data_IF_235819008240
#
_entry.id   IF_235819008240
#
_cell.length_a   1.000
_cell.length_b   1.000
_cell.length_c   1.000
_cell.angle_alpha   90.00
_cell.angle_beta   90.00
_cell.angle_gamma   90.00
#
_symmetry.space_group_name_H-M   'P 1'
#
loop_
_entity.id
_entity.type
_entity.pdbx_description
1 polymer ?
#
# COMPACT_ATOMS: atom_id res chain seq x y z
N UNK A 1 7.93 -22.04 -12.22
CA UNK A 1 7.90 -21.35 -13.50
C UNK A 1 6.55 -20.66 -14.02
N UNK A 2 5.68 -20.13 -13.72
CA UNK A 2 4.13 -19.82 -14.06
C UNK A 2 4.41 -18.98 -15.63
N UNK A 3 3.75 -19.61 -16.83
CA UNK A 3 3.69 -19.01 -17.74
C UNK A 3 2.12 -18.55 -18.55
N UNK A 4 1.82 -17.34 -18.84
CA UNK A 4 1.15 -16.95 -19.13
C UNK A 4 0.66 -16.77 -20.34
N UNK A 5 -0.32 -17.90 -21.00
CA UNK A 5 -0.52 -17.55 -22.26
C UNK A 5 -1.76 -17.45 -22.92
N UNK A 6 -1.45 -16.20 -23.70
CA UNK A 6 -2.23 -15.51 -24.85
C UNK A 6 -3.12 -15.67 -26.27
N UNK A 7 -3.90 -15.71 -26.41
CA UNK A 7 -4.60 -16.01 -27.29
C UNK A 7 -4.23 -14.80 -28.73
N UNK A 8 -4.43 -15.17 -30.16
CA UNK A 8 -4.35 -14.27 -31.07
C UNK A 8 -5.54 -12.69 -31.10
N UNK A 9 -6.18 -13.60 -30.24
CA UNK A 9 -7.82 -12.72 -30.14
C UNK A 9 -7.10 -11.31 -29.45
N UNK A 10 -6.27 -11.50 -28.21
CA UNK A 10 -6.14 -10.84 -27.35
C UNK A 10 -5.24 -9.97 -27.74
N UNK A 11 -4.13 -10.41 -28.84
CA UNK A 11 -3.08 -9.57 -29.47
C UNK A 11 -4.00 -8.40 -30.24
N UNK A 12 -4.56 -8.32 -31.01
CA UNK A 12 -5.46 -7.07 -31.23
C UNK A 12 -5.76 -5.94 -30.63
N UNK A 13 -6.37 -6.56 -29.55
CA UNK A 13 -6.89 -5.71 -28.58
C UNK A 13 -5.64 -4.92 -27.63
N UNK A 14 -4.47 -6.02 -27.80
CA UNK A 14 -3.52 -5.24 -26.56
C UNK A 14 -2.43 -4.02 -27.72
N UNK A 15 -3.05 -4.80 -29.07
CA UNK A 15 -2.03 -3.26 -30.34
C UNK A 15 -3.11 -2.03 -30.21
N UNK A 16 -4.11 -2.31 -29.81
CA UNK A 16 -5.14 -0.91 -29.97
C UNK A 16 -4.98 -0.13 -28.80
N UNK A 17 -4.91 -0.57 -27.38
CA UNK A 17 -4.64 -0.31 -26.18
C UNK A 17 -3.13 0.55 -26.31
N UNK A 18 -2.31 0.12 -26.66
CA UNK A 18 -0.77 0.53 -26.51
C UNK A 18 -0.53 1.38 -27.79
N UNK A 19 -1.50 1.44 -28.76
CA UNK A 19 -1.04 2.64 -30.01
C UNK A 19 -0.50 4.17 -29.08
N UNK A 20 0.42 3.85 -29.43
CA UNK A 20 1.39 6.20 -29.34
C UNK A 20 1.36 6.60 -30.32
N UNK A 21 0.51 7.73 -30.39
CA UNK A 21 0.11 8.92 -31.11
C UNK A 21 0.43 9.22 -32.39
N UNK A 22 2.33 9.29 -31.62
CA UNK A 22 3.57 9.22 -32.49
C UNK A 22 3.88 9.22 -33.29
N UNK A 23 4.07 7.70 -33.26
CA UNK A 23 4.72 6.81 -34.14
C UNK A 23 4.23 5.86 -34.48
N UNK A 24 3.26 5.71 -36.35
CA UNK A 24 2.48 4.66 -36.07
C UNK A 24 2.62 3.50 -37.20
N UNK A 25 4.21 3.19 -36.96
CA UNK A 25 4.58 2.78 -37.73
C UNK A 25 5.81 1.24 -37.35
N UNK A 26 5.68 1.32 -35.77
CA UNK A 26 5.78 -0.67 -35.52
C UNK A 26 5.03 -1.13 -35.68
N UNK A 27 5.59 -1.75 -37.14
CA UNK A 27 4.61 -3.00 -37.68
C UNK A 27 5.24 -4.05 -37.25
N UNK A 28 4.85 -4.64 -35.98
CA UNK A 28 5.00 -6.14 -35.68
C UNK A 28 4.76 -7.00 -37.09
N UNK A 29 5.81 -7.54 -37.71
CA UNK A 29 6.11 -8.23 -38.89
C UNK A 29 5.79 -9.93 -38.51
N UNK A 30 4.99 -10.19 -38.14
CA UNK A 30 4.81 -11.61 -37.94
C UNK A 30 4.24 -12.72 -39.42
N UNK A 31 5.17 -13.26 -40.22
CA UNK A 31 5.10 -13.93 -41.07
C UNK A 31 3.46 -14.65 -41.40
N UNK A 32 2.88 -14.95 -41.13
CA UNK A 32 2.00 -15.86 -41.63
C UNK A 32 1.85 -16.94 -42.77
N UNK A 33 2.65 -17.92 -42.30
CA UNK A 33 2.55 -19.41 -42.92
C UNK A 33 0.81 -20.08 -42.56
N UNK A 34 0.48 -19.92 -43.17
CA UNK A 34 -1.24 -20.98 -43.06
C UNK A 34 -0.71 -22.33 -42.72
N UNK A 35 -0.85 -23.29 -41.94
CA UNK A 35 -1.01 -24.42 -42.13
C UNK A 35 -2.45 -25.22 -41.49
N UNK A 36 -2.55 -26.27 -42.42
CA UNK A 36 -4.00 -26.95 -42.47
C UNK A 36 -4.39 -27.43 -41.41
N UNK A 37 -3.77 -27.52 -40.48
CA UNK A 37 -3.57 -28.52 -39.38
C UNK A 37 -3.41 -28.28 -37.69
N UNK A 38 -2.99 -26.88 -37.54
CA UNK A 38 -3.39 -26.69 -36.34
C UNK A 38 -4.04 -25.22 -36.03
N UNK A 39 -4.72 -25.50 -34.73
CA UNK A 39 -5.78 -24.64 -34.70
C UNK A 39 -4.95 -22.81 -33.92
N UNK A 40 -4.21 -23.02 -33.24
CA UNK A 40 -3.37 -21.29 -32.43
C UNK A 40 -2.13 -21.40 -32.39
N UNK A 41 -1.51 -20.73 -32.33
CA UNK A 41 -0.58 -19.97 -31.77
C UNK A 41 -0.44 -19.07 -30.49
N UNK A 42 1.10 -19.57 -29.33
CA UNK A 42 0.52 -18.69 -28.24
C UNK A 42 2.12 -18.06 -27.98
N UNK A 43 2.54 -16.78 -27.48
CA UNK A 43 3.69 -16.44 -27.33
C UNK A 43 3.27 -16.56 -25.42
N UNK A 44 4.81 -17.53 -25.28
CA UNK A 44 5.30 -17.40 -23.73
C UNK A 44 6.37 -16.31 -23.34
N UNK A 45 6.15 -15.35 -22.17
CA UNK A 45 6.57 -14.45 -21.67
C UNK A 45 7.28 -14.64 -20.32
N UNK A 46 8.42 -14.47 -19.95
CA UNK A 46 9.15 -14.61 -18.89
C UNK A 46 9.33 -13.88 -17.75
N UNK A 47 9.45 -14.08 -16.54
CA UNK A 47 10.04 -12.90 -15.80
C UNK A 47 11.56 -12.77 -15.82
N UNK A 48 11.75 -11.61 -16.27
CA UNK A 48 13.18 -11.29 -17.00
C UNK A 48 13.09 -10.47 -17.99
N UNK A 49 12.25 -10.95 -18.84
CA UNK A 49 12.30 -9.89 -20.08
C UNK A 49 12.64 -10.29 -21.41
N UNK A 50 12.34 -11.97 -21.44
CA UNK A 50 12.44 -12.62 -22.64
C UNK A 50 11.11 -12.85 -23.57
N UNK A 51 11.07 -12.57 -24.28
CA UNK A 51 10.14 -13.57 -25.20
C UNK A 51 10.60 -14.39 -26.40
N UNK A 52 10.50 -15.35 -26.12
CA UNK A 52 10.39 -16.72 -26.75
C UNK A 52 9.41 -17.43 -27.63
N UNK A 53 9.72 -17.35 -28.91
CA UNK A 53 8.06 -18.09 -30.26
C UNK A 53 8.83 -19.21 -30.06
N UNK A 54 7.43 -19.92 -29.41
CA UNK A 54 7.61 -21.35 -29.79
C UNK A 54 6.89 -22.02 -30.76
N UNK A 55 7.38 -22.40 -31.80
CA UNK A 55 7.00 -22.95 -33.38
C UNK A 55 7.03 -24.88 -33.19
N UNK A 56 5.99 -25.47 -32.67
CA UNK A 56 6.36 -27.15 -32.88
C UNK A 56 5.61 -27.53 -33.63
N UNK A 57 6.53 -28.13 -34.48
CA UNK A 57 5.61 -28.49 -36.06
C UNK A 57 6.67 -29.75 -36.23
N UNK A 58 6.38 -30.98 -36.80
CA UNK A 58 6.86 -31.97 -37.04
C UNK A 58 7.70 -31.98 -38.10
N UNK A 59 9.02 -32.32 -38.85
CA UNK A 59 10.22 -32.37 -39.04
C UNK A 59 10.81 -31.14 -39.51
N UNK A 60 11.97 -30.90 -38.76
CA UNK A 60 13.00 -29.73 -38.96
C UNK A 60 13.04 -28.46 -38.44
N UNK A 61 13.40 -28.55 -37.67
CA UNK A 61 13.35 -27.18 -36.41
C UNK A 61 14.51 -26.31 -37.11
N UNK A 62 14.67 -25.48 -37.06
CA UNK A 62 15.45 -24.29 -37.39
C UNK A 62 15.05 -23.13 -35.74
N UNK A 63 15.54 -23.20 -34.96
CA UNK A 63 15.21 -22.38 -33.58
C UNK A 63 15.99 -21.03 -33.82
N UNK A 64 14.68 -19.82 -33.85
CA UNK A 64 15.71 -18.82 -34.35
C UNK A 64 15.18 -17.64 -33.28
N UNK A 65 16.72 -17.63 -32.23
CA UNK A 65 16.23 -16.62 -31.47
C UNK A 65 16.37 -15.11 -31.66
N UNK A 66 15.14 -14.68 -31.42
CA UNK A 66 15.29 -12.73 -31.37
C UNK A 66 15.89 -12.55 -30.57
N UNK A 67 16.60 -11.69 -30.66
CA UNK A 67 17.30 -11.01 -29.12
C UNK A 67 17.36 -9.66 -29.34
N UNK A 68 16.30 -8.96 -28.26
CA UNK A 68 16.43 -7.43 -28.92
C UNK A 68 16.76 -6.84 -27.79
N UNK A 69 18.03 -5.70 -28.16
CA UNK A 69 18.45 -5.16 -26.91
C UNK A 69 17.90 -4.19 -26.28
N UNK A 70 17.61 -4.77 -24.83
CA UNK A 70 17.11 -3.31 -24.41
C UNK A 70 17.83 -2.09 -24.32
N UNK A 71 17.11 -1.03 -24.68
CA UNK A 71 17.97 0.23 -24.68
C UNK A 71 17.57 0.73 -23.40
N UNK A 72 18.81 0.92 -22.96
CA UNK A 72 19.20 1.49 -21.15
C UNK A 72 17.93 1.70 -20.49
N UNK A 73 16.86 1.59 -19.45
CA UNK A 73 16.12 1.47 -18.98
C UNK A 73 16.36 3.04 -18.48
N UNK A 74 16.05 4.02 -19.04
CA UNK A 74 15.54 5.38 -18.87
C UNK A 74 14.04 5.82 -18.52
N UNK A 75 13.16 4.53 -18.38
CA UNK A 75 11.91 4.68 -18.44
C UNK A 75 11.66 2.85 -17.41
N UNK A 76 12.13 3.18 -16.28
CA UNK A 76 11.24 2.01 -15.40
C UNK A 76 9.77 1.79 -15.69
N UNK A 77 9.32 0.97 -15.91
CA UNK A 77 8.03 0.90 -16.17
C UNK A 77 7.35 1.46 -14.31
N UNK A 78 6.46 1.88 -14.79
CA UNK A 78 5.72 2.22 -12.86
C UNK A 78 5.83 1.30 -12.66
N UNK A 79 6.08 1.16 -11.37
CA UNK A 79 5.71 0.12 -9.97
C UNK A 79 4.23 -0.12 -9.91
N UNK A 80 3.63 -1.20 -10.56
CA UNK A 80 2.29 -1.34 -9.52
C UNK A 80 2.58 -1.32 -7.98
N UNK A 81 2.19 -0.21 -8.10
CA UNK A 81 2.02 0.20 -6.04
C UNK A 81 0.82 -0.41 -5.40
N UNK A 82 -0.02 -0.95 -5.87
CA UNK A 82 -0.81 -2.40 -5.39
C UNK A 82 0.34 -3.59 -5.47
N UNK A 83 1.39 -4.32 -6.12
CA UNK A 83 1.82 -5.16 -5.61
C UNK A 83 2.76 -4.88 -4.85
N UNK A 84 3.78 -3.45 -4.97
CA UNK A 84 4.91 -3.31 -4.23
C UNK A 84 3.88 -3.08 -2.50
N UNK A 85 2.88 -2.65 -2.18
CA UNK A 85 1.94 -3.22 -1.24
C UNK A 85 2.30 -4.90 -0.83
N UNK A 86 1.53 -5.08 -1.66
CA UNK A 86 1.13 -7.05 -1.27
C UNK A 86 2.22 -7.19 -0.81
N UNK A 87 3.55 -7.29 -1.69
CA UNK A 87 4.83 -8.12 -1.36
C UNK A 87 4.84 -7.59 0.12
N UNK A 88 4.96 -6.52 0.12
CA UNK A 88 5.80 -5.81 1.35
C UNK A 88 5.17 -6.60 2.74
N UNK A 89 3.39 -6.42 2.32
CA UNK A 89 2.59 -6.47 3.32
C UNK A 89 2.65 -8.65 3.99
N UNK A 90 2.79 -9.12 2.71
CA UNK A 90 2.91 -10.55 2.60
C UNK A 90 4.71 -11.36 3.42
N UNK A 91 5.63 -10.09 3.17
CA UNK A 91 6.19 -10.82 3.88
C UNK A 91 6.61 -10.07 5.29
N UNK A 92 5.51 -9.56 5.85
CA UNK A 92 5.25 -8.79 7.02
C UNK A 92 4.48 -9.51 7.82
N UNK A 93 3.23 -10.37 7.11
CA UNK A 93 2.30 -10.97 7.79
C UNK A 93 2.15 -11.83 9.31
N UNK A 94 3.25 -12.84 9.17
CA UNK A 94 3.36 -13.46 10.36
C UNK A 94 3.96 -12.51 11.15
N UNK A 95 4.36 -11.29 11.45
CA UNK A 95 4.78 -11.23 12.58
C UNK A 95 4.47 -9.66 12.79
N UNK A 96 3.39 -9.63 12.00
CA UNK A 96 2.53 -8.19 12.34
C UNK A 96 2.25 -7.91 13.46
N UNK A 97 1.00 -8.59 13.75
CA UNK A 97 0.73 -8.62 15.24
C UNK A 97 1.70 -8.23 16.54
N UNK A 98 2.97 -8.55 16.38
CA UNK A 98 4.40 -8.37 16.71
C UNK A 98 4.72 -6.97 17.41
N UNK A 99 3.83 -6.08 17.38
CA UNK A 99 3.86 -4.93 17.17
C UNK A 99 3.02 -3.73 17.76
N UNK A 100 3.00 -2.24 17.46
CA UNK A 100 1.82 -1.49 17.98
C UNK A 100 0.46 -1.84 17.47
N UNK A 101 0.43 -2.08 16.35
CA UNK A 101 -0.93 -2.49 15.55
C UNK A 101 -2.12 -2.62 16.95
N UNK A 102 -1.89 -3.77 17.26
CA UNK A 102 -2.65 -4.19 18.16
C UNK A 102 -3.65 -2.92 18.89
N UNK A 103 -2.27 -2.58 19.67
CA UNK A 103 -3.16 -1.25 20.34
C UNK A 103 -3.67 -0.36 19.80
N UNK A 104 -3.25 0.51 18.43
CA UNK A 104 -3.58 1.05 17.68
C UNK A 104 -5.11 0.93 17.36
N UNK A 105 -5.04 -0.63 16.62
CA UNK A 105 -6.71 -0.44 16.31
C UNK A 105 -7.76 -0.61 16.92
N UNK A 106 -7.37 -0.90 18.29
CA UNK A 106 -8.78 -0.46 19.62
C UNK A 106 -9.07 0.64 19.66
N UNK A 107 -8.09 2.00 19.35
CA UNK A 107 -8.69 3.16 19.45
C UNK A 107 -8.94 3.60 18.32
N UNK A 108 -8.88 3.06 16.86
CA UNK A 108 -9.73 3.43 15.71
C UNK A 108 -11.00 3.17 15.76
N UNK A 109 -11.05 1.98 16.46
CA UNK A 109 -12.95 1.29 17.01
C UNK A 109 -12.95 2.14 18.05
N UNK A 110 -12.42 2.60 19.22
CA UNK A 110 -13.05 3.46 19.94
C UNK A 110 -13.71 5.23 19.30
N UNK A 111 -12.72 5.49 18.53
CA UNK A 111 -12.77 6.78 17.90
C UNK A 111 -14.22 6.85 17.23
N UNK A 112 -14.35 5.48 16.68
CA UNK A 112 -15.32 5.26 15.60
C UNK A 112 -16.89 5.49 16.56
N UNK A 113 -17.13 5.21 17.84
CA UNK A 113 -18.30 5.29 18.38
C UNK A 113 -18.95 4.48 18.07
N UNK A 114 -18.46 3.03 17.32
CA UNK A 114 -19.80 1.76 16.77
C UNK A 114 -20.24 1.13 17.72
N UNK A 115 -22.08 1.67 17.22
CA UNK A 115 -22.54 0.99 17.87
C UNK A 115 -23.24 -0.59 16.96
N UNK A 116 -23.96 -1.39 17.95
CA UNK A 116 -24.45 -2.51 17.93
C UNK A 116 -25.73 -2.55 16.72
N UNK A 117 -25.22 -3.46 15.64
CA UNK A 117 -26.56 -3.83 14.68
C UNK A 117 -25.40 -2.80 13.61
N UNK A 118 -24.55 -2.34 13.51
CA UNK A 118 -24.34 -1.55 12.43
C UNK A 118 -22.96 -2.43 11.55
N UNK A 119 -22.79 -1.97 10.21
CA UNK A 119 -22.48 -2.62 9.37
C UNK A 119 -20.72 -1.78 8.68
N UNK A 120 -19.46 -2.81 8.84
CA UNK A 120 -18.92 -2.09 9.13
C UNK A 120 -17.86 -2.03 7.37
N UNK A 121 -16.76 -1.34 6.99
CA UNK A 121 -16.05 -1.91 5.60
C UNK A 121 -14.79 -1.43 6.43
N UNK A 122 -13.68 -2.62 6.61
CA UNK A 122 -12.02 -2.93 6.83
C UNK A 122 -11.20 -2.60 5.79
N UNK A 123 -10.98 -1.33 5.27
CA UNK A 123 -10.33 -1.22 4.33
C UNK A 123 -8.74 -1.10 4.41
N UNK A 124 -7.94 -2.14 4.11
CA UNK A 124 -6.51 -2.75 4.00
C UNK A 124 -6.74 -2.96 5.54
N UNK A 125 -7.59 -4.43 5.77
CA UNK A 125 -7.88 -4.77 6.88
C UNK A 125 -6.84 -5.66 7.61
N UNK A 126 -5.67 -6.04 6.69
CA UNK A 126 -4.12 -6.69 7.47
C UNK A 126 -4.96 -7.59 7.96
N UNK A 127 -4.20 -8.32 8.97
CA UNK A 127 -4.55 -9.55 9.65
C UNK A 127 -5.91 -9.51 10.69
N UNK A 128 -6.43 -8.59 9.83
CA UNK A 128 -8.03 -8.14 11.42
C UNK A 128 -8.29 -7.08 12.25
N UNK A 129 -6.83 -6.41 12.58
CA UNK A 129 -6.93 -5.97 14.02
C UNK A 129 -8.05 -5.08 14.38
N UNK A 130 -8.40 -4.02 13.39
CA UNK A 130 -9.65 -3.33 13.23
C UNK A 130 -11.03 -3.98 12.99
N UNK A 131 -10.97 -5.40 12.34
CA UNK A 131 -11.82 -5.90 11.75
C UNK A 131 -12.63 -6.75 12.67
N UNK A 132 -11.70 -7.41 13.65
CA UNK A 132 -12.14 -8.28 15.25
C UNK A 132 -12.95 -7.54 16.06
N UNK A 133 -12.32 -6.18 16.32
CA UNK A 133 -12.57 -5.24 17.39
C UNK A 133 -13.99 -4.60 17.12
N UNK A 134 -14.19 -4.07 15.65
CA UNK A 134 -15.28 -3.60 15.11
C UNK A 134 -16.27 -4.82 15.22
N UNK A 135 -16.08 -5.93 14.76
CA UNK A 135 -17.12 -7.05 14.70
C UNK A 135 -17.80 -7.25 16.19
N UNK A 136 -16.60 -7.13 17.39
CA UNK A 136 -16.64 -7.38 18.90
C UNK A 136 -17.93 -5.87 18.98
N UNK A 137 -17.39 -4.94 18.02
CA UNK A 137 -18.55 -3.16 18.90
C UNK A 137 -19.73 -3.72 18.38
N UNK A 138 -19.98 -3.90 17.34
CA UNK A 138 -21.26 -3.96 17.01
C UNK A 138 -21.75 -5.37 17.05
N UNK A 139 -21.59 -6.16 17.76
CA UNK A 139 -22.41 -7.17 17.89
C UNK A 139 -22.82 -8.51 17.04
N UNK A 140 -23.76 -9.52 17.53
CA UNK A 140 -24.34 -10.19 16.39
C UNK A 140 -24.79 -10.04 15.32
N UNK A 141 -25.99 -8.79 15.79
CA UNK A 141 -26.97 -8.19 14.44
C UNK A 141 -26.17 -7.35 13.26
N UNK A 142 -24.91 -6.81 14.08
CA UNK A 142 -23.83 -6.18 12.92
C UNK A 142 -23.06 -7.45 11.99
N UNK A 143 -22.52 -6.25 10.99
CA UNK A 143 -21.12 -7.33 10.35
C UNK A 143 -20.50 -6.33 10.07
N UNK A 144 -18.66 -7.17 9.66
CA UNK A 144 -17.70 -6.11 9.20
C UNK A 144 -17.22 -7.10 8.19
N UNK A 145 -17.54 -6.23 6.93
CA UNK A 145 -16.62 -6.42 5.80
C UNK A 145 -14.66 -6.09 5.97
N UNK A 146 -13.78 -7.09 5.66
CA UNK A 146 -12.51 -6.54 5.38
C UNK A 146 -12.22 -7.32 4.44
N UNK A 147 -11.61 -6.01 3.47
CA UNK A 147 -10.56 -6.22 2.27
C UNK A 147 -9.43 -6.12 2.36
N UNK A 148 -8.63 -6.81 2.12
CA UNK A 148 -6.59 -6.66 1.64
C UNK A 148 -6.17 -7.11 0.53
N UNK A 149 -5.56 -6.90 -0.06
CA UNK A 149 -4.42 -7.10 -1.46
C UNK A 149 -3.79 -8.54 -0.51
N UNK A 150 -3.17 -8.43 0.10
CA UNK A 150 -2.38 -9.49 0.64
C UNK A 150 -3.01 -10.59 1.08
N UNK A 151 -2.60 -11.97 0.41
CA UNK A 151 -3.04 -12.88 0.58
C UNK A 151 -2.51 -13.47 2.21
N UNK A 152 -1.55 -13.25 2.43
CA UNK A 152 -0.40 -13.82 3.59
C UNK A 152 -1.54 -13.16 4.94
N UNK A 153 -1.70 -11.82 4.15
CA UNK A 153 -2.15 -10.93 6.10
C UNK A 153 -4.22 -11.37 6.30
N UNK A 154 -4.25 -11.77 5.07
CA UNK A 154 -5.76 -12.60 5.17
C UNK A 154 -5.82 -14.18 5.57
N UNK A 155 -4.74 -14.60 5.57
CA UNK A 155 -4.21 -16.33 5.95
C UNK A 155 -4.02 -16.24 6.87
N UNK A 156 -3.52 -14.96 7.76
CA UNK A 156 -3.62 -14.70 9.60
C UNK A 156 -5.11 -14.53 10.22
N UNK A 157 -5.73 -13.17 9.26
CA UNK A 157 -6.98 -12.82 9.97
C UNK A 157 -8.04 -14.33 9.71
N UNK A 158 -7.72 -15.24 8.69
CA UNK A 158 -8.79 -16.47 8.99
C UNK A 158 -8.93 -17.36 9.60
N UNK A 159 -6.94 -17.55 9.89
CA UNK A 159 -6.76 -18.37 11.22
C UNK A 159 -7.12 -18.04 12.62
N UNK A 160 -7.28 -16.51 12.87
CA UNK A 160 -7.81 -15.69 14.18
C UNK A 160 -9.16 -15.95 14.33
N UNK A 161 -9.76 -15.65 13.13
CA UNK A 161 -11.09 -15.94 12.87
C UNK A 161 -11.98 -17.10 13.60
N UNK A 162 -11.41 -18.38 12.83
CA UNK A 162 -11.78 -19.93 13.11
C UNK A 162 -11.01 -20.10 14.39
N UNK A 163 -10.27 -19.81 14.83
CA UNK A 163 -9.71 -19.67 16.22
C UNK A 163 -10.58 -19.28 17.44
N UNK A 164 -11.80 -17.67 17.21
CA UNK A 164 -12.36 -17.31 17.99
C UNK A 164 -13.70 -18.02 17.90
N UNK A 165 -13.87 -18.23 16.73
CA UNK A 165 -15.16 -18.25 16.34
C UNK A 165 -16.20 -17.32 15.62
N UNK A 166 -15.34 -16.88 15.00
CA UNK A 166 -15.89 -15.19 14.85
C UNK A 166 -16.67 -15.13 13.27
N UNK A 167 -18.45 -14.97 13.79
CA UNK A 167 -19.07 -15.41 12.54
C UNK A 167 -19.49 -14.35 11.57
N UNK A 168 -19.40 -12.73 12.44
CA UNK A 168 -20.02 -11.75 11.64
C UNK A 168 -18.50 -11.54 10.95
N UNK A 169 -18.12 -11.96 10.76
CA UNK A 169 -17.00 -10.87 9.67
C UNK A 169 -16.64 -11.99 8.49
N UNK A 170 -16.63 -11.02 7.29
CA UNK A 170 -16.37 -11.60 5.52
C UNK A 170 -14.83 -11.00 5.42
N UNK A 171 -13.80 -11.43 4.99
CA UNK A 171 -12.64 -11.31 4.34
C UNK A 171 -12.92 -11.43 2.80
N UNK A 172 -12.07 -10.61 2.28
CA UNK A 172 -11.93 -10.38 0.22
C UNK A 172 -10.81 -10.21 0.47
N UNK A 173 -10.33 -10.86 -0.72
CA UNK A 173 -8.81 -10.56 -1.32
C UNK A 173 -9.17 -9.91 -2.27
N UNK A 174 -8.70 -8.46 -2.50
CA UNK A 174 -9.25 -7.71 -2.85
C UNK A 174 -8.48 -6.13 -3.09
N UNK A 175 -8.53 -5.13 -4.59
CA UNK A 175 -7.67 -4.09 -4.35
C UNK A 175 -9.15 -2.88 -3.73
N UNK A 176 -8.36 -2.28 -2.86
CA UNK A 176 -9.08 -1.37 -2.33
C UNK A 176 -9.69 0.30 -2.84
N UNK A 177 -8.52 0.38 -4.01
CA UNK A 177 -8.78 1.27 -5.06
C UNK A 177 -9.89 0.67 -6.15
N UNK A 178 -10.36 -0.32 -6.08
CA UNK A 178 -11.39 -0.56 -6.52
C UNK A 178 -12.91 -1.53 -6.47
N UNK A 179 -13.82 -0.89 -5.50
CA UNK A 179 -14.65 -2.05 -4.50
C UNK A 179 -15.42 -2.34 -5.67
N UNK A 180 -16.02 -1.14 -6.74
CA UNK A 180 -17.16 -1.29 -7.62
C UNK A 180 -17.14 -3.24 -8.29
N UNK A 181 -16.71 -3.84 -8.76
CA UNK A 181 -16.81 -5.18 -8.88
C UNK A 181 -16.49 -6.27 -8.21
N UNK A 182 -16.20 -5.74 -6.77
CA UNK A 182 -16.17 -6.34 -5.58
C UNK A 182 -17.60 -7.49 -5.35
N UNK A 183 -18.08 -8.86 -5.45
CA UNK A 183 -19.03 -9.01 -4.99
C UNK A 183 -19.00 -9.36 -3.73
N UNK A 184 -20.33 -9.24 -2.52
CA UNK A 184 -20.36 -8.92 -1.47
C UNK A 184 -19.80 -7.37 -1.02
N UNK A 185 -19.48 -6.47 -1.59
CA UNK A 185 -19.31 -4.89 -1.82
C UNK A 185 -20.17 -4.26 -2.74
N UNK A 186 -20.11 -4.43 -4.21
CA UNK A 186 -20.77 -3.60 -4.90
C UNK A 186 -22.11 -3.35 -4.55
N UNK A 187 -22.56 -1.91 -4.51
CA UNK A 187 -24.24 -2.03 -4.28
C UNK A 187 -24.28 -1.85 -2.68
N UNK A 188 -23.57 -1.89 -1.94
CA UNK A 188 -24.11 -2.04 -0.64
C UNK A 188 -23.14 -0.43 0.00
N UNK A 189 -24.26 -0.11 1.27
CA UNK A 189 -23.76 0.55 1.89
C UNK A 189 -23.62 0.79 3.48
N UNK A 190 -21.83 1.31 3.78
CA UNK A 190 -22.07 0.66 5.47
C UNK A 190 -22.20 2.03 6.40
N UNK A 191 -22.28 1.86 7.15
CA UNK A 191 -22.75 3.08 8.35
C UNK A 191 -21.32 3.28 8.91
N UNK A 192 -19.81 2.63 9.08
CA UNK A 192 -18.65 3.09 8.92
C UNK A 192 -17.86 2.31 7.94
N UNK A 193 -16.74 3.20 7.84
CA UNK A 193 -15.67 2.92 6.94
C UNK A 193 -14.23 3.43 7.20
N UNK A 194 -13.63 2.01 7.52
CA UNK A 194 -12.02 1.70 8.35
C UNK A 194 -10.80 1.91 7.27
N UNK A 195 -9.57 2.41 7.03
CA UNK A 195 -8.91 2.27 6.67
C UNK A 195 -7.36 3.08 7.79
N UNK A 196 -6.90 1.59 8.63
CA UNK A 196 -5.58 2.07 9.38
C UNK A 196 -4.45 1.50 8.97
N UNK A 197 -3.42 2.60 9.11
CA UNK A 197 -2.07 2.35 8.59
C UNK A 197 -1.60 1.92 6.94
N UNK A 198 -2.75 2.38 6.23
CA UNK A 198 -2.60 1.93 4.87
C UNK A 198 -3.09 3.58 3.55
N UNK A 199 -3.55 4.42 3.87
CA UNK A 199 -3.42 5.67 3.23
C UNK A 199 -2.17 6.10 2.63
N UNK A 200 -0.88 6.16 3.18
CA UNK A 200 0.55 6.11 3.10
C UNK A 200 0.99 5.16 1.93
N UNK A 201 0.22 4.27 1.71
CA UNK A 201 0.59 2.94 0.58
C UNK A 201 -0.32 3.37 -0.96
N UNK A 202 -1.25 4.21 -0.92
CA UNK A 202 -1.86 4.49 -2.04
C UNK A 202 -1.52 6.05 -2.62
N UNK A 203 -0.68 5.69 -4.27
CA UNK A 203 -0.47 6.55 -5.06
C UNK A 203 -1.45 7.89 -5.66
N UNK A 204 -2.97 7.60 -5.56
CA UNK A 204 -3.63 8.73 -5.19
C UNK A 204 -4.84 8.66 -4.21
N UNK A 205 -4.72 9.23 -3.17
CA UNK A 205 -5.72 8.80 -1.74
C UNK A 205 -6.92 9.51 -2.15
N UNK A 206 -6.58 11.04 -3.23
CA UNK A 206 -7.88 11.52 -3.21
C UNK A 206 -8.91 10.74 -4.13
N UNK A 207 -8.07 9.91 -4.80
CA UNK A 207 -9.23 8.70 -5.93
C UNK A 207 -9.70 8.19 -5.07
N UNK A 208 -9.74 7.59 -4.01
CA UNK A 208 -9.55 6.28 -3.64
C UNK A 208 -10.48 7.15 -2.31
N UNK A 209 -10.36 7.97 -1.41
CA UNK A 209 -11.12 8.19 -0.82
C UNK A 209 -12.54 8.87 -1.70
N UNK A 210 -12.52 9.64 -2.56
CA UNK A 210 -14.20 9.77 -3.50
C UNK A 210 -14.44 8.33 -4.12
N UNK A 211 -13.70 7.41 -4.11
CA UNK A 211 -14.44 6.40 -3.93
C UNK A 211 -14.75 5.31 -3.06
N UNK A 212 -14.71 5.41 -1.89
CA UNK A 212 -14.87 4.67 -0.45
C UNK A 212 -15.74 5.63 -0.07
N UNK A 213 -16.67 6.78 -0.11
CA UNK A 213 -17.59 7.61 0.83
C UNK A 213 -18.66 7.03 -0.46
N UNK A 214 -18.81 6.78 -1.26
CA UNK A 214 -19.79 6.27 -2.23
C UNK A 214 -20.86 5.09 -1.61
N UNK A 215 -19.86 4.22 -0.32
CA UNK A 215 -20.08 3.05 0.16
C UNK A 215 -20.40 3.49 1.71
N UNK A 216 -20.20 4.76 1.99
CA UNK A 216 -20.94 5.41 3.14
C UNK A 216 -22.44 5.19 2.90
N UNK A 217 -23.26 4.82 4.15
CA UNK A 217 -24.66 5.52 4.31
C UNK A 217 -24.60 6.80 4.85
N UNK A 218 -25.98 7.80 4.42
CA UNK A 218 -26.04 9.15 4.78
C UNK A 218 -26.10 9.02 6.30
N UNK A 219 -25.24 10.36 6.72
CA UNK A 219 -24.63 10.11 8.57
C UNK A 219 -23.20 8.50 8.67
N UNK A 220 -22.75 7.97 7.98
CA UNK A 220 -22.12 7.00 7.97
C UNK A 220 -20.75 7.70 8.38
N UNK A 221 -19.59 7.00 8.66
CA UNK A 221 -18.36 7.54 9.53
C UNK A 221 -16.93 7.00 8.85
N UNK A 222 -16.25 7.64 8.39
CA UNK A 222 -14.75 7.20 8.13
C UNK A 222 -13.82 7.56 8.70
N UNK A 223 -12.77 6.34 9.29
CA UNK A 223 -12.03 6.51 10.02
C UNK A 223 -10.47 6.27 9.37
N UNK A 224 -9.11 6.91 9.29
CA UNK A 224 -8.32 6.73 8.69
C UNK A 224 -7.27 7.87 9.77
N UNK A 225 -5.74 7.47 9.12
CA UNK A 225 -4.56 7.68 9.64
C UNK A 225 -3.87 8.09 8.79
N UNK A 226 -2.78 9.33 9.31
CA UNK A 226 -1.22 9.70 8.28
C UNK A 226 -0.75 9.56 9.57
N UNK A 227 0.87 9.04 8.99
CA UNK A 227 2.20 9.37 9.56
C UNK A 227 2.50 10.83 9.95
N UNK A 228 2.80 10.85 11.24
CA UNK A 228 3.03 12.29 11.85
C UNK A 228 4.53 12.76 10.85
N UNK A 229 4.29 14.17 10.53
CA UNK A 229 5.61 14.82 9.45
C UNK A 229 7.13 14.70 9.96
N UNK A 230 6.78 13.99 11.40
CA UNK A 230 8.30 13.59 12.26
C UNK A 230 8.15 12.51 12.57
N UNK A 231 7.54 11.83 12.02
CA UNK A 231 7.45 10.12 12.20
C UNK A 231 8.24 9.64 11.78
N UNK A 232 8.62 8.37 12.02
CA UNK A 232 9.62 7.44 11.34
C UNK A 232 10.23 8.38 10.29
N UNK A 233 11.35 8.89 10.60
CA UNK A 233 12.14 10.18 9.73
C UNK A 233 13.16 9.25 9.08
N UNK A 234 13.47 7.94 9.63
CA UNK A 234 14.64 7.29 8.45
C UNK A 234 13.61 7.20 6.97
N UNK A 235 12.68 6.66 6.97
CA UNK A 235 11.87 6.04 6.01
C UNK A 235 10.81 7.44 5.10
N UNK A 236 11.12 8.36 5.74
CA UNK A 236 11.05 9.97 5.02
C UNK A 236 12.12 10.52 4.51
N UNK A 237 13.35 10.18 5.18
CA UNK A 237 14.52 10.69 4.79
C UNK A 237 15.01 9.85 3.62
N UNK A 238 14.38 8.08 3.55
CA UNK A 238 14.80 7.38 2.25
C UNK A 238 13.52 8.03 0.96
N UNK A 239 12.46 8.10 1.41
CA UNK A 239 11.71 8.78 0.68
C UNK A 239 11.47 9.97 -0.15
N UNK A 240 12.89 10.88 0.32
CA UNK A 240 13.04 12.11 -0.14
C UNK A 240 14.18 11.47 -1.09
N UNK A 241 14.93 10.79 -1.11
CA UNK A 241 16.21 10.09 -1.37
C UNK A 241 15.54 9.63 -2.73
N UNK A 242 14.73 8.63 -2.32
CA UNK A 242 14.22 8.33 -3.67
C UNK A 242 13.65 9.34 -4.89
N UNK A 243 12.83 10.63 -4.18
CA UNK A 243 12.46 11.15 -5.48
C UNK A 243 13.66 12.33 -5.73
N UNK A 244 14.34 12.43 -4.93
CA UNK A 244 15.81 12.92 -5.71
C UNK A 244 16.57 12.27 -6.61
N UNK A 245 16.27 10.63 -6.45
CA UNK A 245 16.85 9.62 -7.75
C UNK A 245 15.56 9.34 -8.75
N UNK A 246 14.59 10.41 -8.53
CA UNK A 246 13.38 9.88 -9.67
C UNK A 246 13.18 7.70 -9.56
N UNK A 247 13.46 7.57 -8.61
CA UNK A 247 13.50 6.10 -7.70
C UNK A 247 12.16 5.67 -7.19
N UNK A 248 11.44 5.41 -7.44
CA UNK A 248 10.07 4.88 -6.29
C UNK A 248 10.35 4.57 -5.45
N UNK A 249 9.77 4.24 -4.13
CA UNK A 249 9.73 3.89 -2.64
C UNK A 249 8.42 3.45 -2.14
N UNK A 250 8.16 2.05 -2.12
CA UNK A 250 6.79 1.76 -1.41
C UNK A 250 5.95 2.58 -0.22
N UNK A 251 6.00 3.90 -0.72
CA UNK A 251 5.72 4.71 0.33
C UNK A 251 5.46 6.31 0.00
N UNK A 252 4.51 7.00 0.08
CA UNK A 252 3.59 7.98 -0.34
C UNK A 252 4.41 8.66 0.78
N UNK A 253 4.18 8.70 2.32
CA UNK A 253 4.34 9.93 3.41
C UNK A 253 4.54 11.13 2.56
N UNK A 254 5.75 11.56 2.11
CA UNK A 254 5.76 12.87 1.84
C UNK A 254 4.79 13.82 1.46
N UNK A 255 3.64 13.09 0.73
CA UNK A 255 2.09 13.44 0.33
C UNK A 255 1.64 13.96 1.47
N UNK A 256 1.71 14.36 2.96
CA UNK A 256 0.97 14.89 3.87
C UNK A 256 2.29 15.46 4.70
N UNK A 257 2.32 16.67 4.29
CA UNK A 257 3.10 18.02 5.32
C UNK A 257 2.55 18.32 6.36
N UNK A 258 1.29 18.07 6.65
CA UNK A 258 1.02 18.92 7.58
C UNK A 258 -1.14 18.46 8.26
N UNK A 259 -1.21 18.17 9.16
CA UNK A 259 -2.67 17.91 9.74
C UNK A 259 -3.89 18.50 8.81
N UNK A 260 -2.94 19.92 7.85
CA UNK A 260 -4.56 20.56 7.63
C UNK A 260 -4.25 19.90 6.38
N UNK A 261 -3.63 19.72 5.39
CA UNK A 261 -3.52 18.89 4.26
C UNK A 261 -4.49 17.65 4.27
N UNK A 262 -4.47 16.66 4.83
CA UNK A 262 -5.06 15.38 5.92
C UNK A 262 -6.62 15.80 6.00
N UNK A 263 -6.76 16.79 6.93
CA UNK A 263 -8.15 18.07 6.68
C UNK A 263 -8.49 17.92 5.42
N UNK A 264 -8.10 18.88 4.73
CA UNK A 264 -8.25 18.98 3.56
C UNK A 264 -8.74 18.14 2.22
N UNK A 265 -7.95 17.05 1.97
CA UNK A 265 -7.70 16.36 1.31
C UNK A 265 -9.43 15.57 1.72
N UNK A 266 -9.31 14.86 3.42
CA UNK A 266 -11.20 14.19 3.64
C UNK A 266 -12.39 15.07 3.55
N UNK A 267 -12.38 16.23 3.65
CA UNK A 267 -13.18 17.61 2.88
C UNK A 267 -13.42 17.45 1.38
N UNK A 268 -12.37 17.34 0.71
CA UNK A 268 -12.68 17.07 -0.71
C UNK A 268 -13.16 15.62 -0.92
N UNK A 269 -12.88 15.12 -0.68
CA UNK A 269 -13.59 13.53 -0.68
C UNK A 269 -15.20 13.90 -0.28
N UNK A 270 -15.82 15.01 0.77
CA UNK A 270 -16.88 14.75 0.66
C UNK A 270 -17.88 14.66 2.34
N UNK A 271 -16.41 14.40 3.49
CA UNK A 271 -16.84 13.99 4.80
C UNK A 271 -17.00 15.78 5.25
N UNK A 272 -17.77 15.05 6.37
CA UNK A 272 -17.87 16.53 7.25
C UNK A 272 -17.61 16.00 8.52
N UNK A 273 -17.52 17.57 9.46
CA UNK A 273 -17.59 17.33 11.24
C UNK A 273 -16.30 16.63 11.14
N UNK A 274 -15.41 16.90 10.31
CA UNK A 274 -14.23 16.59 10.39
C UNK A 274 -13.44 16.30 11.92
N UNK A 275 -12.61 15.93 12.58
CA UNK A 275 -12.22 15.33 13.79
C UNK A 275 -11.43 14.71 13.61
N UNK A 276 -10.06 15.91 13.89
CA UNK A 276 -8.90 15.13 13.58
C UNK A 276 -7.61 15.69 15.02
N UNK A 277 -7.11 14.42 15.06
CA UNK A 277 -6.34 13.83 16.56
C UNK A 277 -5.00 13.47 16.38
N UNK A 278 -4.07 13.69 16.98
CA UNK A 278 -2.80 13.32 17.04
C UNK A 278 -2.45 12.32 18.08
N UNK A 279 -2.65 11.00 17.29
CA UNK A 279 -2.57 10.12 18.55
C UNK A 279 -0.97 9.36 18.54
N UNK A 280 -0.51 9.43 19.48
CA UNK A 280 1.00 8.74 19.92
C UNK A 280 1.00 7.83 20.67
N UNK A 281 2.32 6.50 20.22
CA UNK A 281 2.32 5.51 20.97
C UNK A 281 3.31 6.04 21.60
N UNK A 282 2.89 5.63 23.35
CA UNK A 282 4.29 5.41 24.56
C UNK A 282 4.01 4.20 24.59
N UNK A 283 5.60 3.71 24.54
CA UNK A 283 6.72 2.46 25.25
C UNK A 283 6.18 3.04 27.37
N UNK A 284 4.84 2.36 27.31
CA UNK A 284 4.14 2.49 28.19
C UNK A 284 5.04 1.23 29.62
N UNK A 285 5.99 1.91 30.05
CA UNK A 285 6.48 1.33 31.32
C UNK A 285 5.52 1.86 32.20
N UNK A 286 4.56 1.09 32.32
CA UNK A 286 3.46 1.33 33.32
C UNK A 286 2.12 0.97 32.86
N UNK A 287 1.39 -0.01 34.17
CA UNK A 287 0.31 -0.65 34.31
C UNK A 287 -1.12 0.52 33.68
N UNK A 288 -0.95 1.31 32.75
CA UNK A 288 -2.10 1.42 32.36
C UNK A 288 -3.16 0.78 31.88
N UNK A 289 -4.50 0.33 31.91
CA UNK A 289 -5.58 -0.12 30.99
C UNK A 289 -6.72 0.92 30.53
N UNK A 290 -6.77 0.87 29.42
CA UNK A 290 -7.73 2.16 28.72
C UNK A 290 -6.91 3.42 27.25
N UNK A 291 -8.02 3.87 27.06
CA UNK A 291 -8.08 4.71 25.88
C UNK A 291 -6.62 5.64 25.97
N UNK A 292 -5.74 5.85 27.24
CA UNK A 292 -4.72 6.56 27.49
C UNK A 292 -3.48 6.37 26.17
N UNK A 293 -3.77 5.88 24.91
CA UNK A 293 -2.76 6.17 23.80
C UNK A 293 -2.65 7.42 23.37
N UNK A 294 -2.05 8.26 24.28
CA UNK A 294 -2.26 8.78 24.36
C UNK A 294 -2.80 10.08 22.81
N UNK A 295 -4.09 11.11 23.21
CA UNK A 295 -4.54 11.71 22.11
C UNK A 295 -3.26 13.47 22.28
N UNK A 296 -3.06 13.59 21.91
CA UNK A 296 -2.00 14.57 21.91
C UNK A 296 -2.70 16.33 21.19
N UNK A 297 -1.93 17.33 21.92
CA UNK A 297 -2.83 18.39 21.28
C UNK A 297 -2.06 18.14 19.70
N UNK A 298 -2.79 18.34 18.58
CA UNK A 298 -2.06 18.62 17.27
C UNK A 298 -0.68 19.19 17.42
N UNK A 299 -0.72 20.64 17.87
CA UNK A 299 0.09 21.64 18.16
C UNK A 299 1.44 21.32 19.36
N UNK A 300 1.29 20.45 20.09
CA UNK A 300 2.27 20.36 20.81
C UNK A 300 2.20 18.73 20.50
N UNK A 301 3.27 18.04 19.50
CA UNK A 301 3.58 16.48 19.89
C UNK A 301 4.86 16.11 20.84
N UNK A 302 4.18 15.28 21.60
CA UNK A 302 5.55 14.91 22.20
C UNK A 302 6.99 14.03 21.85
N UNK A 303 7.87 14.55 21.95
CA UNK A 303 9.14 14.37 21.47
C UNK A 303 9.35 12.53 22.01
N UNK A 304 9.63 12.12 21.45
CA UNK A 304 9.72 10.65 21.71
C UNK A 304 11.08 10.35 21.67
N UNK A 305 11.79 10.64 20.30
CA UNK A 305 13.33 9.71 20.22
C UNK A 305 14.21 11.54 20.07
N UNK A 306 15.55 11.33 20.57
CA UNK A 306 15.86 12.62 19.58
C UNK A 306 17.44 11.90 19.47
N UNK A 307 17.71 12.17 18.55
CA UNK A 307 19.12 11.54 17.34
C UNK A 307 20.17 12.82 17.75
N UNK A 308 21.69 12.42 17.06
CA UNK A 308 22.57 12.99 16.84
C UNK A 308 22.59 13.10 14.96
N UNK A 309 23.27 14.02 14.24
CA UNK A 309 23.65 13.93 12.57
C UNK A 309 23.99 12.36 12.41
N UNK A 310 24.99 12.32 13.61
CA UNK A 310 26.12 11.17 13.23
C UNK A 310 24.90 9.37 13.34
N UNK A 311 23.86 9.46 14.02
CA UNK A 311 22.65 8.55 13.84
C UNK A 311 22.39 8.08 12.40
N UNK A 312 22.63 8.84 11.47
CA UNK A 312 22.09 8.78 10.11
C UNK A 312 22.68 7.75 9.15
N UNK A 313 23.91 7.20 9.21
CA UNK A 313 24.98 6.22 9.21
C UNK A 313 24.35 5.03 9.81
N UNK A 314 23.97 4.60 10.80
CA UNK A 314 23.57 3.27 11.50
C UNK A 314 21.80 3.23 10.85
N UNK A 315 21.38 4.33 10.73
CA UNK A 315 19.53 4.41 10.26
C UNK A 315 19.57 4.11 8.90
N UNK A 316 20.54 4.36 7.46
CA UNK A 316 21.03 4.22 6.62
C UNK A 316 21.04 2.42 6.34
N UNK A 317 21.76 2.32 6.99
CA UNK A 317 22.41 0.65 6.62
C UNK A 317 21.51 0.21 7.39
N UNK A 318 20.54 -0.01 8.32
CA UNK A 318 19.60 -0.58 8.52
C UNK A 318 18.29 -0.90 7.37
N UNK A 319 18.27 0.77 6.67
CA UNK A 319 17.06 1.15 6.07
C UNK A 319 17.40 0.56 4.57
N UNK A 320 18.46 0.16 4.22
CA UNK A 320 18.84 0.09 2.46
C UNK A 320 19.13 -1.27 2.20
N UNK A 321 18.54 -1.78 3.28
CA UNK A 321 18.52 -3.44 2.97
C UNK A 321 17.51 -4.01 3.09
N UNK A 322 16.08 -3.08 3.58
CA UNK A 322 14.73 -3.42 3.31
C UNK A 322 13.91 -3.10 2.15
N UNK A 323 12.82 -3.87 2.17
CA UNK A 323 11.92 -3.59 0.61
C UNK A 323 12.13 -2.21 0.29
N UNK A 324 12.25 -1.22 1.47
CA UNK A 324 12.39 0.14 0.90
C UNK A 324 13.29 0.90 0.27
N UNK A 325 13.88 0.00 0.74
CA UNK A 325 15.61 0.27 -0.05
C UNK A 325 16.04 -0.28 -0.86
N UNK A 326 15.09 -1.55 -1.42
CA UNK A 326 15.75 -2.59 -2.29
C UNK A 326 16.29 -1.90 -3.64
N UNK A 327 14.90 -0.81 -4.01
CA UNK A 327 15.24 -0.10 -5.50
C UNK A 327 16.20 0.99 -5.58
N UNK A 328 16.64 1.38 -4.63
CA UNK A 328 17.95 2.29 -4.36
C UNK A 328 19.28 1.76 -4.29
N UNK A 329 19.13 0.30 -3.70
CA UNK A 329 20.62 -0.51 -3.63
C UNK A 329 21.06 -0.90 -4.59
N UNK A 330 19.83 -1.16 -5.84
CA UNK A 330 20.03 -2.01 -6.96
C UNK A 330 20.81 -1.28 -8.31
N UNK A 331 21.45 -1.56 -8.90
CA UNK A 331 22.36 -1.46 -9.73
C UNK A 331 23.65 -0.75 -9.25
N UNK A 332 24.18 -0.55 -8.11
CA UNK A 332 25.30 -0.02 -7.81
C UNK A 332 24.87 1.74 -7.28
N UNK A 333 23.78 1.41 -6.95
CA UNK A 333 23.17 2.63 -6.35
C UNK A 333 22.85 2.68 -4.91
N UNK A 334 23.50 2.23 -3.81
CA UNK A 334 23.77 2.33 -3.09
C UNK A 334 24.38 3.73 -2.18
N UNK A 335 25.88 3.58 -2.99
CA UNK A 335 26.66 4.78 -2.52
C UNK A 335 26.07 5.87 -2.22
N UNK A 336 25.51 6.08 -3.55
CA UNK A 336 24.52 7.46 -3.96
C UNK A 336 23.63 7.90 -2.94
N UNK A 337 22.72 6.84 -3.34
CA UNK A 337 21.35 6.93 -1.63
C UNK A 337 21.80 7.14 -0.50
N UNK A 338 23.43 6.54 0.17
CA UNK A 338 23.96 6.91 1.19
C UNK A 338 23.94 8.38 1.69
N UNK A 339 25.06 8.39 0.24
CA UNK A 339 25.62 10.45 0.33
C UNK A 339 24.28 11.19 0.39
N UNK A 340 22.87 11.15 -0.39
CA UNK A 340 22.12 12.29 -0.60
C UNK A 340 21.27 11.57 0.60
N UNK A 341 21.15 10.28 1.51
CA UNK A 341 20.38 10.31 2.67
C UNK A 341 20.95 11.18 3.84
N UNK A 342 22.49 11.21 3.91
CA UNK A 342 23.22 11.79 5.09
C UNK A 342 23.08 13.14 4.70
N UNK A 343 23.43 13.55 3.44
CA UNK A 343 22.54 14.90 3.13
C UNK A 343 21.07 15.31 3.71
N UNK A 344 20.11 14.97 3.61
CA UNK A 344 18.81 14.67 3.54
C UNK A 344 18.35 15.06 4.99
N UNK A 345 19.48 13.97 6.22
CA UNK A 345 18.80 13.47 7.57
C UNK A 345 19.32 14.56 8.29
N UNK A 346 20.80 15.42 7.62
CA UNK A 346 21.37 16.25 8.46
C UNK A 346 20.33 17.81 8.25
N UNK A 347 19.46 18.50 7.53
CA UNK A 347 18.74 19.14 7.32
C UNK A 347 17.83 18.73 8.34
N UNK A 348 17.43 17.75 9.43
CA UNK A 348 16.51 17.51 10.28
C UNK A 348 16.68 18.01 11.57
N UNK A 349 18.37 18.39 11.64
CA UNK A 349 18.94 19.20 12.64
C UNK A 349 18.03 20.50 13.49
N UNK A 350 18.25 20.67 14.38
CA UNK A 350 17.30 22.03 15.01
C UNK A 350 18.68 22.96 15.16
N UNK A 351 18.31 23.85 16.06
CA UNK A 351 19.48 25.25 16.32
C UNK A 351 20.83 24.53 17.26
N UNK A 352 20.32 23.16 17.63
CA UNK A 352 21.28 22.19 18.84
C UNK A 352 21.61 21.31 18.23
N UNK A 353 21.53 21.00 16.58
CA UNK A 353 22.08 20.13 16.35
C UNK A 353 21.36 18.70 16.27
N UNK A 354 20.03 18.86 17.10
CA UNK A 354 19.50 17.52 17.61
C UNK A 354 18.27 17.59 16.21
N UNK A 355 17.92 15.99 15.93
CA UNK A 355 16.90 15.72 15.49
C UNK A 355 16.25 14.77 16.07
N UNK A 356 14.38 15.60 16.21
CA UNK A 356 13.65 15.18 17.58
C UNK A 356 12.91 14.49 16.43
N UNK A 357 12.64 13.01 16.88
CA UNK A 357 11.29 11.85 16.11
C UNK A 357 10.21 12.15 17.13
N UNK A 358 8.94 11.76 16.15
CA UNK A 358 7.56 11.93 17.60
C UNK A 358 6.81 10.64 17.15
N UNK A 359 6.73 9.95 18.06
CA UNK A 359 6.29 8.44 17.81
C UNK A 359 4.68 8.91 17.55
N UNK A 360 4.18 9.23 16.21
CA UNK A 360 2.36 9.35 16.52
C UNK A 360 1.95 9.49 14.87
N UNK A 361 0.51 9.19 14.87
CA UNK A 361 -0.21 9.51 14.02
C UNK A 361 -1.51 11.00 13.75
N UNK A 362 -1.55 11.01 12.64
CA UNK A 362 -2.72 12.21 12.71
C UNK A 362 -3.89 11.41 12.32
N UNK A 363 -4.85 11.06 12.85
CA UNK A 363 -6.29 10.29 13.04
C UNK A 363 -6.86 11.34 12.22
N UNK A 364 -7.95 11.15 11.76
CA UNK A 364 -9.42 11.93 11.04
C UNK A 364 -10.38 10.80 11.17
N UNK A 365 -11.50 11.42 11.58
CA UNK A 365 -12.85 10.90 11.54
C UNK A 365 -13.77 11.92 11.16
N UNK A 366 -14.83 11.25 10.88
CA UNK A 366 -16.03 12.41 9.69
C UNK A 366 -16.69 11.78 8.18
#
# INVERSE_FOLDING_TARGET
>A
MSATRFSLLDWEAFKANNRHPAQPELLFTLTKHRNPGLSEHYIECFDGGFIECLSVGAHHSRLGLVRLPLRSAKHAMPRDQAADAQHLYDDRASKYDDSWHPRFARHVVDLLDLKPGEHVLDLACGTGLVTFAAAQAVGSTGSVTGVDISSGMLAQAHLKQLHANIENVTFHQHSITSLSNLDGVQGQQFDAITCASALVLLSNPTLALKHWVRFLKPGGRLIMDVTHIRSQLGHLTLERVGKRLAIPVPSYRLNFESPKEFEDLLSAAGLQELDIRLVSQAQASGHGQGIDAYVCDVNQPRIDRVYAVEDGQARFERLIVSRYGEALAADGGRDRARELFLEEWAKLANDKGEIEEVDGVFVGVG
#
